data_IF_207189710709
#
_entry.id   IF_207189710709
#
_cell.length_a   1.000
_cell.length_b   1.000
_cell.length_c   1.000
_cell.angle_alpha   90.00
_cell.angle_beta   90.00
_cell.angle_gamma   90.00
#
_symmetry.space_group_name_H-M   'P 1'
#
loop_
_entity.id
_entity.type
_entity.pdbx_description
1 polymer ?
#
# COMPACT_ATOMS: atom_id res chain seq x y z
N UNK A 1 8.77 -11.22 -64.38
CA UNK A 1 9.96 -10.37 -63.07
C UNK A 1 8.13 -9.42 -62.44
N UNK A 2 7.85 -10.48 -61.36
CA UNK A 2 6.91 -9.82 -60.90
C UNK A 2 7.16 -8.94 -59.62
N UNK A 3 6.97 -7.11 -60.37
CA UNK A 3 6.39 -6.71 -59.02
C UNK A 3 5.51 -6.65 -58.34
N UNK A 4 5.91 -6.98 -56.97
CA UNK A 4 5.41 -7.21 -55.65
C UNK A 4 5.23 -5.39 -55.70
N UNK A 5 4.21 -4.32 -55.84
CA UNK A 5 3.69 -3.40 -55.74
C UNK A 5 3.81 -3.09 -53.97
N UNK A 6 4.13 -2.66 -53.52
CA UNK A 6 4.06 -2.77 -51.57
C UNK A 6 2.88 -1.35 -51.64
N UNK A 7 1.88 -1.39 -51.36
CA UNK A 7 0.95 -0.74 -51.32
C UNK A 7 1.19 0.61 -49.98
N UNK A 8 2.09 1.71 -50.54
CA UNK A 8 2.43 2.46 -49.51
C UNK A 8 1.45 2.94 -48.39
N UNK A 9 0.25 3.18 -48.57
CA UNK A 9 -0.98 3.35 -47.57
C UNK A 9 -1.32 2.07 -46.28
N UNK A 10 -0.93 1.30 -47.61
CA UNK A 10 -1.27 -0.08 -46.04
C UNK A 10 -0.23 -0.22 -45.39
N UNK A 11 1.30 0.58 -45.15
CA UNK A 11 2.42 -0.01 -45.08
C UNK A 11 2.36 1.19 -43.66
N UNK A 12 1.29 2.62 -44.04
CA UNK A 12 1.41 4.05 -43.60
C UNK A 12 0.23 3.29 -42.39
N UNK A 13 -0.50 2.86 -42.94
CA UNK A 13 -1.70 2.24 -41.65
C UNK A 13 -1.08 1.09 -40.65
N UNK A 14 -0.40 0.45 -41.01
CA UNK A 14 0.20 -0.67 -40.38
C UNK A 14 1.25 0.09 -39.17
N UNK A 15 2.23 0.47 -39.35
CA UNK A 15 2.68 1.65 -38.94
C UNK A 15 2.04 2.57 -37.54
N UNK A 16 1.17 3.12 -38.38
CA UNK A 16 -0.31 3.85 -37.41
C UNK A 16 -0.63 2.63 -36.46
N UNK A 17 -1.30 1.94 -36.25
CA UNK A 17 -1.61 0.49 -36.09
C UNK A 17 -0.81 0.17 -34.18
N UNK A 18 0.78 0.13 -34.96
CA UNK A 18 1.66 -0.14 -33.94
C UNK A 18 1.96 1.26 -33.00
N UNK A 19 2.33 2.00 -33.79
CA UNK A 19 2.36 2.94 -33.02
C UNK A 19 1.04 3.23 -31.65
N UNK A 20 -0.29 3.27 -32.38
CA UNK A 20 -1.25 3.04 -31.06
C UNK A 20 -1.51 2.29 -29.94
N UNK A 21 -0.73 1.00 -30.72
CA UNK A 21 -0.42 -0.40 -29.33
C UNK A 21 0.33 -0.16 -28.45
N UNK A 22 1.55 0.06 -29.12
CA UNK A 22 2.56 0.73 -28.55
C UNK A 22 2.03 1.77 -27.41
N UNK A 23 1.50 2.86 -27.83
CA UNK A 23 0.85 3.64 -26.74
C UNK A 23 0.12 3.39 -25.54
N UNK A 24 -0.72 2.27 -26.27
CA UNK A 24 -1.42 1.63 -25.68
C UNK A 24 -1.12 1.23 -24.39
N UNK A 25 -0.21 0.32 -24.80
CA UNK A 25 0.64 -0.63 -23.77
C UNK A 25 1.51 0.02 -22.80
N UNK A 26 2.32 1.44 -23.13
CA UNK A 26 2.52 2.00 -22.04
C UNK A 26 2.21 2.62 -21.16
N UNK A 27 0.52 3.26 -21.59
CA UNK A 27 -0.62 4.04 -20.83
C UNK A 27 -0.96 2.73 -19.53
N UNK A 28 -0.96 1.25 -19.85
CA UNK A 28 -1.82 -0.12 -19.64
C UNK A 28 -0.55 0.11 -18.66
N UNK A 29 0.86 -0.18 -19.07
CA UNK A 29 2.01 -0.21 -17.47
C UNK A 29 2.12 0.91 -16.99
N UNK A 30 1.43 2.15 -17.15
CA UNK A 30 1.86 3.35 -16.30
C UNK A 30 1.04 3.03 -15.16
N UNK A 31 -0.18 2.42 -15.76
CA UNK A 31 -1.47 2.71 -14.69
C UNK A 31 -1.32 1.36 -13.88
N UNK A 32 -0.36 0.37 -14.14
CA UNK A 32 -0.32 -1.17 -13.89
C UNK A 32 -1.37 -2.08 -14.07
N UNK A 33 -1.97 -1.90 -15.33
CA UNK A 33 -2.79 -2.53 -15.72
C UNK A 33 -2.94 -4.23 -16.28
N UNK A 34 -1.15 -3.63 -16.94
CA UNK A 34 -0.27 -5.23 -17.10
C UNK A 34 -0.47 -6.02 -15.88
N UNK A 35 -0.02 -7.33 -15.82
CA UNK A 35 -0.02 -8.53 -14.67
C UNK A 35 1.34 -8.29 -14.78
N UNK A 36 1.41 -7.74 -13.26
CA UNK A 36 2.56 -8.60 -12.28
C UNK A 36 2.94 -9.22 -11.76
N UNK A 37 4.15 -9.44 -11.61
CA UNK A 37 4.53 -10.80 -10.77
C UNK A 37 4.33 -10.45 -9.47
N UNK A 38 2.75 -10.97 -8.53
CA UNK A 38 2.95 -10.84 -7.39
C UNK A 38 3.29 -11.88 -6.48
N UNK A 39 3.14 -11.82 -4.88
CA UNK A 39 3.48 -12.88 -4.35
C UNK A 39 2.53 -13.06 -2.97
N UNK A 40 1.80 -14.26 -2.91
CA UNK A 40 1.11 -14.53 -1.89
C UNK A 40 1.86 -15.11 -0.90
N UNK A 41 1.29 -15.34 0.29
CA UNK A 41 1.87 -16.13 1.26
C UNK A 41 2.21 -17.82 1.21
N UNK A 42 1.53 -18.07 0.43
CA UNK A 42 1.70 -19.47 -0.25
C UNK A 42 3.02 -20.00 -0.44
N UNK A 43 3.15 -19.09 -1.92
CA UNK A 43 4.47 -19.24 -2.52
C UNK A 43 5.92 -18.87 -1.24
N UNK A 44 5.34 -18.65 -0.38
CA UNK A 44 6.99 -18.61 0.58
C UNK A 44 6.38 -19.74 1.61
N UNK A 45 5.57 -20.57 1.75
CA UNK A 45 4.99 -21.30 2.34
C UNK A 45 4.59 -20.67 4.05
N UNK A 46 3.80 -19.62 3.66
CA UNK A 46 4.13 -18.61 4.96
C UNK A 46 2.47 -19.35 5.36
N UNK A 47 1.85 -19.90 6.59
CA UNK A 47 0.57 -19.34 7.15
C UNK A 47 0.40 -18.62 7.24
N UNK A 48 -0.62 -17.70 6.69
CA UNK A 48 -1.75 -16.46 7.09
C UNK A 48 -2.22 -17.23 8.54
N UNK A 49 -1.89 -16.32 9.57
CA UNK A 49 -2.43 -16.10 10.93
C UNK A 49 -3.27 -14.89 10.69
N UNK A 50 -4.57 -15.22 11.79
CA UNK A 50 -5.65 -14.42 11.80
C UNK A 50 -5.46 -14.54 13.78
N UNK A 51 -6.22 -13.05 13.85
CA UNK A 51 -6.76 -12.71 15.08
C UNK A 51 -7.74 -13.60 15.92
N UNK A 52 -8.14 -14.39 16.97
CA UNK A 52 -9.63 -14.79 17.31
C UNK A 52 -10.22 -13.52 18.17
N UNK A 53 -9.92 -12.33 17.77
CA UNK A 53 -10.33 -10.89 18.46
C UNK A 53 -10.45 -10.06 17.42
N UNK A 54 -11.93 -9.41 17.45
CA UNK A 54 -12.17 -8.23 16.59
C UNK A 54 -12.47 -7.13 17.16
N UNK A 55 -11.13 -6.08 17.95
CA UNK A 55 -11.37 -4.95 18.95
C UNK A 55 -12.59 -3.89 18.68
N UNK A 56 -12.87 -3.99 17.24
CA UNK A 56 -13.61 -2.85 16.23
C UNK A 56 -14.89 -3.00 16.40
N UNK A 57 -15.07 -4.60 16.20
CA UNK A 57 -16.34 -5.27 15.92
C UNK A 57 -16.96 -4.66 14.32
N UNK A 58 -16.51 -4.56 13.40
CA UNK A 58 -15.75 -3.91 12.07
C UNK A 58 -16.37 -5.51 11.12
N UNK A 59 -15.92 -6.49 11.82
CA UNK A 59 -16.03 -8.42 11.04
C UNK A 59 -14.87 -8.46 10.47
N UNK A 60 -13.86 -7.89 10.69
CA UNK A 60 -12.33 -7.89 10.08
C UNK A 60 -11.53 -7.96 11.86
N UNK A 61 -10.74 -9.03 11.15
CA UNK A 61 -9.82 -9.43 12.83
C UNK A 61 -8.33 -8.64 13.03
N UNK A 62 -8.66 -8.40 14.49
CA UNK A 62 -7.35 -7.28 14.59
C UNK A 62 -6.18 -7.29 13.34
N UNK A 63 -5.56 -8.32 13.12
CA UNK A 63 -4.18 -8.96 12.46
C UNK A 63 -4.17 -7.89 10.60
N UNK A 64 -5.26 -8.54 10.60
CA UNK A 64 -5.78 -7.89 9.09
C UNK A 64 -6.20 -6.50 9.03
N UNK A 65 -6.81 -5.98 10.03
CA UNK A 65 -6.84 -4.76 10.35
C UNK A 65 -5.72 -3.37 10.73
N UNK A 66 -4.95 -4.15 11.15
CA UNK A 66 -3.35 -3.49 11.46
C UNK A 66 -2.93 -3.39 9.76
N UNK A 67 -3.02 -4.51 9.14
CA UNK A 67 -2.23 -4.93 8.11
C UNK A 67 -2.56 -3.92 6.64
N UNK A 68 -4.52 -3.76 6.86
CA UNK A 68 -5.20 -2.66 6.28
C UNK A 68 -4.15 -1.64 6.53
N UNK A 69 -4.50 -0.99 7.46
CA UNK A 69 -4.13 -0.01 8.42
C UNK A 69 -2.33 1.02 7.88
N UNK A 70 -1.77 -0.09 8.24
CA UNK A 70 -0.76 0.33 7.07
C UNK A 70 -0.17 0.16 5.66
N UNK A 71 -0.99 -0.81 5.27
CA UNK A 71 -1.38 -0.33 3.49
C UNK A 71 -1.92 0.67 2.78
N UNK A 72 -3.02 1.39 4.08
CA UNK A 72 -3.38 2.55 3.68
C UNK A 72 -2.22 3.79 3.94
N UNK A 73 -1.74 3.79 4.96
CA UNK A 73 -0.81 4.40 5.18
C UNK A 73 0.07 4.76 4.01
N UNK A 74 1.09 3.75 3.83
CA UNK A 74 1.85 3.16 2.82
C UNK A 74 1.18 4.10 1.27
N UNK A 75 -0.24 3.94 1.13
CA UNK A 75 -0.46 4.21 -0.37
C UNK A 75 -0.68 5.58 0.00
N UNK A 76 -1.08 6.48 1.37
CA UNK A 76 -1.42 7.96 1.44
C UNK A 76 0.06 8.72 1.00
N UNK A 77 1.50 7.78 0.96
CA UNK A 77 2.71 8.69 0.82
C UNK A 77 2.89 9.82 1.74
N UNK A 78 2.59 10.18 2.86
CA UNK A 78 3.50 10.69 3.60
C UNK A 78 4.63 11.38 3.45
N UNK A 79 4.64 12.57 3.59
CA UNK A 79 6.14 13.03 3.50
C UNK A 79 7.00 12.86 4.44
N UNK A 80 8.39 12.22 4.35
CA UNK A 80 8.87 11.90 5.54
C UNK A 80 9.58 12.53 6.45
N UNK A 81 8.67 13.36 7.70
CA UNK A 81 9.66 14.40 8.42
C UNK A 81 9.81 14.34 9.66
N UNK A 82 10.70 14.19 10.61
CA UNK A 82 10.75 13.45 12.23
C UNK A 82 10.23 15.03 12.88
N UNK A 83 9.24 15.94 12.34
CA UNK A 83 9.27 16.95 13.57
C UNK A 83 8.02 16.67 14.73
N UNK A 84 8.25 17.05 15.63
CA UNK A 84 7.35 17.14 17.05
C UNK A 84 6.00 17.94 16.58
N UNK A 85 5.26 17.25 16.97
CA UNK A 85 3.60 17.93 16.56
C UNK A 85 3.15 17.81 17.66
N UNK A 86 2.19 19.00 18.63
CA UNK A 86 1.48 19.18 19.64
C UNK A 86 0.63 17.78 19.54
N UNK A 87 0.74 17.16 21.08
CA UNK A 87 -0.37 16.11 20.98
C UNK A 87 0.10 14.64 20.44
N UNK A 88 1.52 15.07 19.91
CA UNK A 88 2.37 14.08 19.69
C UNK A 88 2.36 12.97 18.27
N UNK A 89 0.92 13.54 17.49
CA UNK A 89 0.69 13.23 16.23
C UNK A 89 0.41 13.77 14.95
N UNK A 90 1.80 13.44 14.21
CA UNK A 90 1.55 14.31 13.00
C UNK A 90 0.12 14.69 11.89
N UNK A 91 0.16 15.62 11.18
CA UNK A 91 -0.96 15.81 9.91
C UNK A 91 -0.54 14.39 9.22
N UNK A 92 -1.71 14.43 8.16
CA UNK A 92 -2.05 12.56 7.81
C UNK A 92 -1.13 12.47 6.30
N UNK A 93 -0.88 13.87 5.84
CA UNK A 93 0.40 13.82 4.96
C UNK A 93 1.82 13.96 5.39
N UNK A 94 2.31 13.65 6.25
CA UNK A 94 3.71 13.59 7.05
C UNK A 94 3.71 12.50 8.40
N UNK A 95 4.66 12.11 8.38
CA UNK A 95 4.91 10.89 9.19
C UNK A 95 6.36 10.60 9.17
N UNK A 96 6.81 9.59 9.84
CA UNK A 96 7.74 8.74 10.12
C UNK A 96 7.15 7.08 10.09
N UNK A 97 8.74 6.40 10.30
CA UNK A 97 8.28 4.78 10.79
C UNK A 97 7.27 4.22 11.54
N UNK A 98 7.07 5.18 12.66
CA UNK A 98 6.68 5.07 13.89
C UNK A 98 5.14 5.64 13.81
N UNK A 99 4.84 6.25 12.60
CA UNK A 99 3.62 6.67 12.33
C UNK A 99 2.86 5.84 11.52
N UNK A 100 3.36 4.81 10.89
CA UNK A 100 2.83 3.62 9.96
C UNK A 100 1.95 2.70 10.75
N UNK A 101 3.14 2.46 12.36
CA UNK A 101 2.36 1.95 13.40
C UNK A 101 1.12 2.64 13.92
N UNK A 102 1.53 3.57 14.14
CA UNK A 102 0.15 4.05 15.27
C UNK A 102 -0.99 4.09 14.45
N UNK A 103 -0.98 4.57 12.87
CA UNK A 103 -2.09 4.92 12.37
C UNK A 103 -2.72 3.04 11.95
N UNK A 104 -1.75 1.95 11.86
CA UNK A 104 -2.29 0.66 11.73
C UNK A 104 -3.12 0.32 12.72
N UNK A 105 -2.49 0.63 13.88
CA UNK A 105 -3.19 0.21 15.23
C UNK A 105 -4.48 1.10 15.45
N UNK A 106 -4.97 2.48 14.95
CA UNK A 106 -5.90 3.40 15.06
C UNK A 106 -6.67 2.57 13.58
N UNK A 107 -6.15 1.89 12.72
CA UNK A 107 -7.78 1.37 11.62
C UNK A 107 -8.28 0.19 12.83
N UNK A 108 -7.39 -0.63 13.12
CA UNK A 108 -7.74 -1.73 14.22
C UNK A 108 -8.85 -1.06 15.46
N UNK A 109 -8.62 0.05 15.85
CA UNK A 109 -9.54 0.81 16.79
C UNK A 109 -8.87 1.18 18.04
N UNK A 110 -7.52 0.71 18.10
CA UNK A 110 -6.66 1.08 19.65
C UNK A 110 -6.69 2.11 19.15
N UNK A 111 -6.11 2.75 20.51
CA UNK A 111 -5.40 4.25 20.35
C UNK A 111 -3.88 3.66 21.21
N UNK A 112 -2.60 3.23 20.49
CA UNK A 112 -1.48 3.06 21.04
C UNK A 112 -1.15 4.01 22.23
N UNK A 113 -1.11 4.78 21.91
CA UNK A 113 -0.75 6.18 22.86
C UNK A 113 -1.67 5.91 24.07
N UNK A 114 -2.42 5.96 24.29
CA UNK A 114 -3.19 5.93 25.94
C UNK A 114 -2.79 4.17 26.08
N UNK A 115 -2.97 2.73 25.53
CA UNK A 115 -2.99 1.84 25.46
C UNK A 115 -1.20 1.89 26.54
N UNK A 116 -0.04 2.38 25.58
CA UNK A 116 1.42 2.74 25.99
C UNK A 116 0.99 3.09 27.17
N UNK A 117 0.56 4.53 27.90
CA UNK A 117 0.49 5.58 28.66
C UNK A 117 -0.49 4.75 30.33
N UNK A 118 -1.46 4.18 29.62
CA UNK A 118 -1.86 3.31 31.02
C UNK A 118 -0.80 1.83 31.44
N UNK A 119 -0.40 1.89 30.24
CA UNK A 119 0.90 0.55 30.45
C UNK A 119 2.07 1.04 31.46
N UNK A 120 2.47 2.53 31.29
CA UNK A 120 3.52 3.09 32.39
C UNK A 120 3.23 3.68 33.19
N UNK A 121 1.85 3.65 33.52
CA UNK A 121 1.73 4.38 34.85
C UNK A 121 1.12 2.88 35.69
N UNK A 122 0.49 1.93 35.08
CA UNK A 122 0.61 0.30 35.64
C UNK A 122 1.59 -0.09 36.41
N UNK A 123 2.73 0.35 35.22
CA UNK A 123 4.49 -0.64 35.47
C UNK A 123 5.30 0.67 35.53
N UNK A 124 5.67 1.40 36.52
CA UNK A 124 6.55 2.62 36.25
C UNK A 124 7.86 1.94 36.45
N UNK A 125 7.91 0.68 37.05
CA UNK A 125 9.66 0.38 36.98
C UNK A 125 10.10 -0.95 35.72
N UNK A 126 9.22 -1.08 34.85
CA UNK A 126 9.35 -1.63 33.79
C UNK A 126 9.83 -0.46 32.85
N UNK A 127 10.01 0.70 32.87
CA UNK A 127 10.03 1.73 32.11
C UNK A 127 11.41 2.35 32.78
N UNK A 128 12.31 2.43 32.21
CA UNK A 128 13.82 3.31 33.54
C UNK A 128 13.77 4.70 32.36
#
# INVERSE_FOLDING_TARGET
>A
MNNKCTNKGLLWLFAFIVLLVGVGLYIADYYNLLPRRTYAAEDFNIATVYSEVDYNDNGIDDYTDILHGAKMDAKNCPTYNGAYYSGGYPPDDIGVCTDVVWRAFKNAGFDLREMLNNDIIARPGDYP
#
